data_IF_863163927286
#
_entry.id   IF_863163927286
#
_cell.length_a   1.000
_cell.length_b   1.000
_cell.length_c   1.000
_cell.angle_alpha   90.00
_cell.angle_beta   90.00
_cell.angle_gamma   90.00
#
_symmetry.space_group_name_H-M   'P 1'
#
loop_
_entity.id
_entity.type
_entity.pdbx_description
1 polymer ?
#
# COMPACT_ATOMS: atom_id res chain seq x y z
N UNK A 1 46.22 5.32 -11.87
CA UNK A 1 45.11 5.67 -11.34
C UNK A 1 44.72 5.95 -9.91
N UNK A 2 43.96 7.14 -10.13
CA UNK A 2 43.77 8.17 -8.88
C UNK A 2 42.67 7.54 -7.98
N UNK A 3 43.02 8.29 -6.86
CA UNK A 3 41.80 7.65 -5.86
C UNK A 3 40.28 8.20 -6.29
N UNK A 4 40.27 9.17 -6.56
CA UNK A 4 39.18 9.82 -7.18
C UNK A 4 38.91 9.31 -8.54
N UNK A 5 39.63 8.95 -9.45
CA UNK A 5 39.09 8.15 -10.40
C UNK A 5 38.33 6.79 -10.06
N UNK A 6 38.94 6.14 -8.83
CA UNK A 6 38.36 4.98 -8.22
C UNK A 6 37.28 4.77 -7.56
N UNK A 7 36.87 5.89 -6.84
CA UNK A 7 35.72 5.99 -6.26
C UNK A 7 34.85 6.59 -6.63
N UNK A 8 34.54 7.50 -7.88
CA UNK A 8 34.21 7.55 -9.02
C UNK A 8 33.50 6.52 -9.97
N UNK A 9 33.97 5.90 -10.16
CA UNK A 9 34.11 4.38 -10.78
C UNK A 9 33.14 3.35 -10.10
N UNK A 10 33.89 3.41 -8.95
CA UNK A 10 32.49 2.44 -7.71
C UNK A 10 31.24 2.89 -7.31
N UNK A 11 31.11 4.05 -7.25
CA UNK A 11 29.82 5.01 -7.20
C UNK A 11 29.12 4.56 -8.09
N UNK A 12 29.71 4.83 -9.37
CA UNK A 12 28.67 4.52 -10.62
C UNK A 12 28.08 2.92 -10.69
N UNK A 13 29.11 2.33 -10.56
CA UNK A 13 28.93 0.80 -10.61
C UNK A 13 27.96 0.34 -9.57
N UNK A 14 27.87 0.50 -8.74
CA UNK A 14 26.98 0.27 -7.18
C UNK A 14 25.54 1.03 -7.99
N UNK A 15 25.83 2.54 -8.52
CA UNK A 15 23.75 2.58 -8.72
C UNK A 15 23.33 1.04 -10.11
N UNK A 16 24.05 0.87 -10.60
CA UNK A 16 23.60 -0.25 -11.62
C UNK A 16 22.91 -1.12 -11.12
N UNK A 17 23.43 -1.60 -9.36
CA UNK A 17 22.59 -2.75 -9.17
C UNK A 17 21.42 -3.07 -8.77
N UNK A 18 20.30 -1.58 -8.25
CA UNK A 18 19.53 -1.68 -7.80
C UNK A 18 18.14 -1.43 -9.10
N UNK A 19 17.98 -2.73 -9.43
CA UNK A 19 16.75 -3.06 -10.26
C UNK A 19 15.30 -2.49 -8.99
N UNK A 20 14.50 -1.73 -9.73
CA UNK A 20 12.88 -1.92 -9.43
C UNK A 20 12.21 -2.88 -9.68
N UNK A 21 11.84 -3.68 -8.10
CA UNK A 21 10.86 -4.80 -8.59
C UNK A 21 9.50 -4.07 -8.83
N UNK A 22 8.79 -3.66 -10.23
CA UNK A 22 7.85 -3.52 -10.30
C UNK A 22 6.49 -4.69 -9.45
N UNK A 23 5.94 -4.27 -8.72
CA UNK A 23 4.64 -5.06 -8.44
C UNK A 23 4.03 -5.15 -9.85
N UNK A 24 3.76 -5.98 -11.12
CA UNK A 24 2.88 -6.28 -11.97
C UNK A 24 1.63 -7.25 -11.33
N UNK A 25 0.47 -6.97 -11.84
CA UNK A 25 -0.43 -7.53 -11.67
C UNK A 25 -0.27 -8.91 -12.84
N UNK A 26 -0.12 -10.11 -12.11
CA UNK A 26 -0.01 -11.51 -12.41
C UNK A 26 -0.52 -11.88 -14.04
N UNK A 27 -0.19 -11.80 -15.37
CA UNK A 27 -0.70 -12.47 -16.21
C UNK A 27 -0.09 -13.46 -16.43
N UNK A 28 -1.37 -14.48 -16.70
CA UNK A 28 -1.08 -16.31 -16.62
C UNK A 28 -1.26 -16.36 -17.77
N UNK A 29 -0.61 -17.11 -18.77
CA UNK A 29 -1.04 -17.44 -19.91
C UNK A 29 -0.56 -19.00 -20.57
N UNK A 30 -1.51 -20.13 -20.94
CA UNK A 30 -1.55 -21.49 -20.80
C UNK A 30 -1.19 -22.24 -22.01
N UNK A 31 0.67 -22.07 -21.68
CA UNK A 31 1.55 -22.06 -22.40
C UNK A 31 1.75 -23.58 -23.26
N UNK A 32 1.43 -24.75 -22.96
CA UNK A 32 1.15 -26.26 -23.34
C UNK A 32 0.13 -26.86 -24.12
N UNK A 33 -1.18 -25.64 -23.95
CA UNK A 33 -2.42 -25.77 -24.38
C UNK A 33 -3.43 -26.59 -23.28
N UNK A 34 -3.05 -26.02 -21.98
CA UNK A 34 -3.67 -26.68 -21.31
C UNK A 34 -5.49 -25.87 -21.46
N UNK A 35 -6.39 -26.85 -20.69
CA UNK A 35 -7.76 -26.33 -20.86
C UNK A 35 -7.89 -25.18 -19.88
N UNK A 36 -9.24 -24.76 -19.97
CA UNK A 36 -10.22 -23.36 -19.02
C UNK A 36 -9.70 -24.46 -17.98
N UNK A 37 -10.63 -25.27 -17.75
CA UNK A 37 -10.43 -26.04 -16.43
C UNK A 37 -9.46 -26.64 -16.05
N UNK A 38 -8.78 -27.10 -16.47
CA UNK A 38 -7.14 -27.35 -15.95
C UNK A 38 -6.57 -26.24 -15.94
N UNK A 39 -6.68 -24.84 -16.22
CA UNK A 39 -5.74 -23.79 -15.86
C UNK A 39 -6.58 -23.52 -14.37
N UNK A 40 -7.88 -23.32 -14.67
CA UNK A 40 -8.62 -22.76 -13.18
C UNK A 40 -8.05 -23.94 -11.66
N UNK A 41 -8.02 -24.95 -12.10
CA UNK A 41 -7.88 -26.08 -11.24
C UNK A 41 -6.69 -25.80 -10.55
N UNK A 42 -5.52 -25.38 -11.89
CA UNK A 42 -3.86 -25.11 -11.62
C UNK A 42 -3.36 -23.92 -10.60
N UNK A 43 -4.57 -22.93 -11.04
CA UNK A 43 -4.71 -21.49 -10.73
C UNK A 43 -4.86 -21.67 -9.22
N UNK A 44 -5.74 -22.42 -8.76
CA UNK A 44 -6.34 -22.33 -7.71
C UNK A 44 -5.38 -23.26 -6.48
N UNK A 45 -5.22 -24.84 -6.89
CA UNK A 45 -3.68 -25.01 -6.40
C UNK A 45 -2.52 -24.66 -5.93
N UNK A 46 -1.79 -23.37 -7.11
CA UNK A 46 -0.98 -22.93 -6.86
C UNK A 46 -1.27 -21.64 -5.82
N UNK A 47 -2.14 -21.01 -5.83
CA UNK A 47 -2.86 -20.15 -4.72
C UNK A 47 -2.64 -20.99 -3.34
N UNK A 48 -3.48 -21.75 -2.86
CA UNK A 48 -3.14 -22.76 -2.06
C UNK A 48 -2.09 -22.93 -1.72
N UNK A 49 -0.51 -23.54 -2.29
CA UNK A 49 0.38 -23.33 -2.34
C UNK A 49 1.02 -22.07 -1.96
N UNK A 50 1.08 -20.74 -2.88
CA UNK A 50 1.36 -19.80 -2.38
C UNK A 50 1.01 -19.29 -0.92
N UNK A 51 -0.31 -19.33 -0.65
CA UNK A 51 -0.59 -18.67 0.73
C UNK A 51 0.16 -19.55 1.57
N UNK A 52 0.31 -20.95 1.68
CA UNK A 52 0.28 -21.70 2.65
C UNK A 52 2.45 -21.60 2.74
N UNK A 53 2.91 -20.78 1.43
CA UNK A 53 4.12 -20.72 1.27
C UNK A 53 4.31 -18.92 2.22
N UNK A 54 3.60 -18.54 2.08
CA UNK A 54 4.28 -16.95 2.13
C UNK A 54 3.18 -16.57 3.58
N UNK A 55 2.21 -17.03 4.25
CA UNK A 55 1.25 -16.87 5.13
C UNK A 55 0.49 -15.58 4.67
N UNK A 56 0.63 -15.36 3.59
CA UNK A 56 -0.26 -14.09 2.85
C UNK A 56 -1.56 -14.70 2.17
N UNK A 57 -2.75 -13.67 2.02
CA UNK A 57 -3.75 -14.25 1.61
C UNK A 57 -4.15 -12.90 0.23
N UNK A 58 -4.19 -12.96 -0.59
CA UNK A 58 -4.36 -11.72 -1.23
C UNK A 58 -6.01 -11.72 -1.56
N UNK A 59 -7.00 -12.66 -1.72
CA UNK A 59 -8.62 -12.83 -1.32
C UNK A 59 -9.02 -11.88 0.00
N UNK A 60 -8.15 -11.71 1.13
CA UNK A 60 -8.42 -11.22 2.02
C UNK A 60 -8.32 -9.99 2.14
N UNK A 61 -9.75 -8.83 2.76
CA UNK A 61 -9.49 -7.67 2.64
C UNK A 61 -8.29 -7.37 3.59
N UNK A 62 -7.45 -6.42 3.12
CA UNK A 62 -6.22 -6.04 3.51
C UNK A 62 -6.39 -5.20 4.78
N UNK A 63 -5.87 -5.67 5.96
CA UNK A 63 -5.88 -4.91 7.14
C UNK A 63 -4.52 -4.27 7.36
N UNK A 64 -4.86 -3.36 8.39
CA UNK A 64 -3.70 -2.51 8.69
C UNK A 64 -3.19 -3.24 9.65
N UNK A 65 -1.73 -3.35 10.01
CA UNK A 65 -0.85 -4.02 10.28
C UNK A 65 -1.06 -3.49 12.43
N UNK A 66 -0.81 -2.19 12.26
CA UNK A 66 -0.81 -1.60 13.38
C UNK A 66 -2.14 -0.16 13.72
N UNK A 67 -2.24 0.02 14.63
CA UNK A 67 -3.10 1.18 14.92
C UNK A 67 -2.31 2.49 14.37
N UNK A 68 -3.50 3.53 13.43
CA UNK A 68 -2.99 4.60 13.17
C UNK A 68 -2.46 5.39 14.51
N UNK A 69 -1.25 6.44 14.46
CA UNK A 69 -1.18 7.37 15.32
C UNK A 69 -2.14 8.03 16.18
N UNK A 70 -2.31 8.20 17.56
CA UNK A 70 -3.78 8.52 18.23
C UNK A 70 -3.83 9.99 17.48
N UNK A 71 -4.97 10.51 16.83
CA UNK A 71 -5.05 11.95 17.47
C UNK A 71 -5.91 12.25 18.64
N UNK A 72 -4.65 13.44 18.93
CA UNK A 72 -5.15 14.10 20.29
C UNK A 72 -6.63 14.50 19.83
N UNK A 73 -7.77 14.34 20.65
CA UNK A 73 -9.07 14.76 21.09
C UNK A 73 -9.11 16.05 19.98
N UNK A 74 -10.09 16.38 19.45
CA UNK A 74 -10.01 17.04 18.70
C UNK A 74 -11.24 18.11 19.74
N UNK A 75 -11.05 19.05 20.17
CA UNK A 75 -11.63 19.70 21.14
C UNK A 75 -11.22 20.90 20.68
N UNK A 76 -12.01 21.28 19.63
CA UNK A 76 -12.69 22.46 18.85
C UNK A 76 -14.51 22.33 19.05
N UNK A 77 -14.65 23.34 19.98
CA UNK A 77 -16.50 23.81 20.00
C UNK A 77 -16.84 24.32 18.46
N UNK A 78 -18.26 23.78 18.19
CA UNK A 78 -19.21 24.94 17.42
C UNK A 78 -18.97 23.92 16.25
N UNK A 79 -20.18 23.13 15.59
CA UNK A 79 -19.76 22.73 14.32
C UNK A 79 -19.24 22.00 13.61
N UNK A 80 -19.05 20.89 14.52
CA UNK A 80 -18.44 19.46 13.79
C UNK A 80 -19.63 18.74 13.06
N UNK A 81 -19.78 18.21 11.61
CA UNK A 81 -20.66 17.54 11.16
C UNK A 81 -19.93 16.32 11.30
N UNK A 82 -20.72 15.42 11.88
CA UNK A 82 -20.67 14.41 12.79
C UNK A 82 -20.34 13.11 11.49
N UNK A 83 -18.88 13.02 11.24
CA UNK A 83 -18.22 12.16 10.11
C UNK A 83 -17.28 11.47 10.91
N UNK A 84 -17.50 10.50 11.47
CA UNK A 84 -16.41 9.60 12.27
C UNK A 84 -17.18 8.64 13.56
N UNK A 85 -17.38 7.88 13.41
CA UNK A 85 -17.95 7.00 14.12
C UNK A 85 -17.05 6.49 15.27
N UNK A 86 -17.52 7.02 16.14
CA UNK A 86 -16.60 6.59 17.47
C UNK A 86 -17.07 5.22 18.35
N UNK A 87 -15.89 3.79 17.91
CA UNK A 87 -16.08 3.04 18.78
C UNK A 87 -16.29 1.51 17.64
N UNK A 88 -14.89 0.80 17.94
CA UNK A 88 -15.47 -0.33 17.61
C UNK A 88 -14.93 -0.83 16.34
N UNK A 89 -13.80 -1.96 16.16
CA UNK A 89 -12.92 -2.84 15.42
C UNK A 89 -13.46 -2.51 13.91
N UNK A 90 -12.41 -1.90 12.98
CA UNK A 90 -12.92 -1.87 11.77
C UNK A 90 -12.59 -0.04 10.79
N UNK A 91 -11.12 0.09 10.86
CA UNK A 91 -10.44 1.26 10.63
C UNK A 91 -10.28 1.20 8.96
N UNK A 92 -11.35 0.96 8.40
CA UNK A 92 -11.24 0.93 6.55
C UNK A 92 -11.30 2.41 6.56
N UNK A 93 -9.80 3.02 6.48
CA UNK A 93 -9.03 4.12 5.19
C UNK A 93 -8.02 3.52 4.71
N UNK A 94 -8.46 2.93 3.72
CA UNK A 94 -7.36 2.25 2.71
C UNK A 94 -8.08 3.63 1.83
N UNK A 95 -7.47 4.47 1.70
CA UNK A 95 -7.66 5.65 1.26
C UNK A 95 -6.40 5.39 -0.33
N UNK A 96 -6.17 4.76 -1.54
CA UNK A 96 -5.67 4.99 -2.29
C UNK A 96 -5.50 3.17 -3.39
N UNK A 97 -5.39 2.14 -2.69
CA UNK A 97 -4.86 1.07 -3.39
C UNK A 97 -6.27 -0.12 -3.83
N UNK A 98 -7.29 0.32 -3.45
CA UNK A 98 -7.83 0.02 -4.54
C UNK A 98 -8.53 0.78 -6.30
N UNK A 99 -7.83 0.56 -6.89
CA UNK A 99 -8.30 1.18 -8.62
C UNK A 99 -9.60 1.15 -8.23
N UNK A 100 -10.00 2.21 -8.38
CA UNK A 100 -11.48 2.45 -8.48
C UNK A 100 -12.08 3.85 -8.31
N UNK A 101 -12.00 4.64 -9.20
CA UNK A 101 -12.42 6.00 -9.79
C UNK A 101 -13.29 6.64 -9.03
N UNK A 102 -13.83 6.03 -8.00
CA UNK A 102 -15.23 7.26 -7.28
C UNK A 102 -14.41 7.18 -5.30
N UNK A 103 -14.24 8.06 -4.90
CA UNK A 103 -13.97 8.50 -3.72
C UNK A 103 -13.59 9.65 -3.17
N UNK A 104 -12.33 10.32 -3.92
CA UNK A 104 -11.76 11.25 -3.26
C UNK A 104 -12.42 12.66 -3.51
N UNK A 105 -13.52 12.75 -2.92
CA UNK A 105 -13.93 14.34 -3.07
C UNK A 105 -15.06 14.65 -1.89
N UNK A 106 -14.96 15.40 -0.99
CA UNK A 106 -15.37 16.33 -0.45
C UNK A 106 -14.77 16.73 0.79
N UNK A 107 -13.19 17.34 1.29
CA UNK A 107 -12.92 17.99 2.02
C UNK A 107 -12.02 19.21 1.86
N UNK A 108 -13.11 19.57 1.27
CA UNK A 108 -12.45 21.30 0.82
C UNK A 108 -13.46 22.20 1.39
N UNK A 109 -12.92 23.23 2.36
CA UNK A 109 -13.40 24.87 2.56
C UNK A 109 -14.43 25.17 2.77
N UNK A 110 -15.18 25.04 4.02
CA UNK A 110 -16.25 25.98 4.93
C UNK A 110 -15.57 26.27 5.87
N UNK A 111 -14.99 27.50 5.81
CA UNK A 111 -14.29 28.54 6.99
C UNK A 111 -14.71 29.38 7.05
N UNK A 112 -15.76 30.03 7.49
CA UNK A 112 -15.81 31.67 6.96
C UNK A 112 -14.93 33.08 7.35
N UNK A 113 -15.60 33.71 6.64
CA UNK A 113 -15.25 34.89 6.63
C UNK A 113 -15.09 35.51 7.87
N UNK A 114 -15.98 35.33 8.76
CA UNK A 114 -16.03 36.14 10.59
C UNK A 114 -15.32 35.45 11.33
N UNK A 115 -14.42 35.98 11.84
CA UNK A 115 -14.13 36.28 13.50
C UNK A 115 -13.33 35.20 13.77
N UNK A 116 -11.56 35.80 13.96
CA UNK A 116 -10.83 35.46 14.74
C UNK A 116 -9.29 34.61 13.98
N UNK A 117 -8.40 36.15 13.68
CA UNK A 117 -7.00 35.74 13.38
C UNK A 117 -6.11 35.47 14.32
N UNK A 118 -6.91 35.25 15.62
CA UNK A 118 -5.84 35.39 16.93
C UNK A 118 -5.76 34.09 17.60
N UNK A 119 -5.88 32.77 16.66
CA UNK A 119 -5.47 31.75 17.05
C UNK A 119 -4.91 30.74 16.33
N UNK A 120 -4.64 30.87 14.96
CA UNK A 120 -5.02 29.77 13.78
C UNK A 120 -3.57 29.40 13.44
N UNK A 121 -2.30 30.29 13.99
CA UNK A 121 -1.22 29.09 13.53
C UNK A 121 -0.23 28.16 14.59
N UNK A 122 -0.81 28.17 15.72
CA UNK A 122 -0.40 26.90 16.69
C UNK A 122 -1.38 25.60 16.41
N UNK A 123 -2.25 25.76 15.93
CA UNK A 123 -3.30 25.02 15.51
C UNK A 123 -3.10 23.92 13.89
N UNK A 124 -2.07 24.84 13.24
CA UNK A 124 -2.08 24.57 12.20
C UNK A 124 -0.51 23.98 12.09
N UNK A 125 0.56 24.38 13.03
CA UNK A 125 1.48 23.57 12.81
C UNK A 125 1.18 22.25 13.88
N UNK A 126 0.27 21.90 14.57
CA UNK A 126 -0.19 20.38 15.34
C UNK A 126 -1.02 19.50 14.38
N UNK A 127 -1.64 20.52 13.60
CA UNK A 127 -2.16 19.86 12.58
C UNK A 127 -1.39 19.07 11.35
N UNK A 128 -0.61 20.07 10.98
CA UNK A 128 0.78 19.37 10.08
C UNK A 128 1.64 18.38 10.43
N UNK A 129 1.75 18.61 11.66
CA UNK A 129 2.46 17.45 12.45
C UNK A 129 1.98 15.90 12.69
N UNK A 130 0.86 16.15 12.49
CA UNK A 130 -0.19 14.91 12.78
C UNK A 130 -0.61 13.94 11.36
N UNK A 131 -0.45 15.32 10.51
CA UNK A 131 -0.87 14.64 8.80
C UNK A 131 0.50 14.24 8.54
N UNK A 132 1.76 14.87 9.17
CA UNK A 132 2.92 13.93 8.83
C UNK A 132 3.31 12.73 9.02
N UNK A 133 2.71 12.49 10.20
CA UNK A 133 2.96 11.39 11.22
C UNK A 133 1.89 10.15 10.49
N UNK A 134 0.23 10.59 10.28
CA UNK A 134 -0.10 9.77 9.38
C UNK A 134 0.16 9.60 8.00
N UNK A 135 0.59 10.44 7.19
CA UNK A 135 1.27 9.79 5.77
C UNK A 135 2.32 8.98 5.94
N UNK A 136 3.37 9.32 7.17
CA UNK A 136 4.76 7.62 7.45
C UNK A 136 3.79 6.81 7.39
N UNK A 137 2.73 6.27 9.01
CA UNK A 137 1.81 5.51 8.60
C UNK A 137 1.66 4.64 7.75
N UNK A 138 0.89 5.43 6.66
CA UNK A 138 0.10 5.01 5.68
C UNK A 138 1.05 4.25 4.65
N UNK A 139 2.50 5.18 4.20
CA UNK A 139 3.23 4.44 3.73
C UNK A 139 3.88 3.26 4.32
N UNK A 140 4.38 2.75 5.21
CA UNK A 140 4.66 2.07 6.24
C UNK A 140 4.04 0.90 5.74
N UNK A 141 2.38 0.92 6.19
CA UNK A 141 1.63 0.26 5.95
C UNK A 141 1.52 -0.26 4.70
N UNK A 142 1.44 0.52 3.26
CA UNK A 142 1.42 -0.11 1.99
C UNK A 142 2.68 -0.48 1.76
N UNK A 143 3.63 -0.03 2.57
CA UNK A 143 4.84 -1.01 1.95
C UNK A 143 5.24 -2.21 2.71
N UNK A 144 4.35 -2.50 3.72
CA UNK A 144 4.20 -4.13 4.47
C UNK A 144 3.77 -4.63 3.68
N UNK A 145 2.35 -4.42 2.74
CA UNK A 145 1.43 -5.20 2.48
C UNK A 145 2.23 -5.14 0.63
N UNK A 146 2.45 -4.55 0.40
CA UNK A 146 3.25 -4.69 -1.01
C UNK A 146 4.39 -5.93 -0.91
N UNK A 147 5.32 -5.74 0.42
CA UNK A 147 6.47 -7.08 0.80
C UNK A 147 5.81 -7.99 0.36
N UNK A 148 4.46 -7.96 1.06
CA UNK A 148 3.51 -9.79 1.18
C UNK A 148 3.28 -10.05 -0.22
N UNK A 149 2.52 -9.23 -0.51
CA UNK A 149 1.92 -9.35 -1.84
C UNK A 149 2.77 -9.67 -2.85
N UNK A 150 4.48 -9.10 -3.14
CA UNK A 150 5.06 -9.43 -3.80
C UNK A 150 6.27 -10.88 -3.50
N UNK A 151 5.83 -11.11 -2.17
CA UNK A 151 6.18 -12.57 -1.70
C UNK A 151 5.25 -13.68 -2.56
N UNK A 152 3.75 -13.38 -2.23
CA UNK A 152 2.99 -14.29 -2.74
C UNK A 152 3.05 -14.33 -4.47
N UNK A 153 3.22 -13.29 -5.16
CA UNK A 153 3.00 -13.51 -6.36
C UNK A 153 4.60 -14.04 -6.89
N UNK A 154 4.95 -14.00 -6.61
CA UNK A 154 6.64 -14.73 -6.66
C UNK A 154 6.63 -16.26 -6.34
N UNK A 155 5.53 -16.23 -5.48
CA UNK A 155 5.61 -17.79 -4.94
C UNK A 155 4.19 -18.76 -5.86
N UNK A 156 3.30 -18.46 -6.02
CA UNK A 156 2.35 -18.31 -7.04
C UNK A 156 2.70 -18.73 -8.81
N UNK A 157 3.50 -17.36 -8.69
CA UNK A 157 4.40 -17.84 -10.22
C UNK A 157 4.74 -18.51 -10.98
N UNK A 158 5.77 -19.02 -9.28
CA UNK A 158 6.94 -20.25 -9.25
C UNK A 158 5.86 -21.48 -9.54
N UNK A 159 4.93 -21.54 -8.83
CA UNK A 159 4.20 -22.77 -9.12
C UNK A 159 3.75 -23.03 -10.60
N UNK A 160 2.82 -21.94 -10.95
CA UNK A 160 2.48 -21.79 -12.07
C UNK A 160 3.79 -22.44 -13.33
N UNK A 161 4.27 -21.38 -13.22
CA UNK A 161 5.68 -21.42 -14.36
C UNK A 161 6.03 -23.17 -13.96
N UNK A 162 6.01 -24.30 -13.24
CA UNK A 162 6.11 -25.14 -12.66
C UNK A 162 5.59 -26.77 -13.41
N UNK A 163 4.52 -25.82 -13.79
CA UNK A 163 3.46 -26.08 -14.59
C UNK A 163 3.17 -26.00 -15.85
N UNK A 164 4.19 -25.27 -16.24
CA UNK A 164 4.52 -25.07 -18.22
C UNK A 164 3.23 -23.62 -18.29
N UNK A 165 2.76 -23.05 -17.06
CA UNK A 165 2.61 -21.71 -17.52
C UNK A 165 3.15 -20.71 -17.61
N UNK A 166 2.79 -19.61 -18.71
CA UNK A 166 3.71 -18.56 -18.81
C UNK A 166 3.12 -17.31 -18.12
N UNK A 167 3.76 -16.46 -17.18
CA UNK A 167 3.53 -15.33 -16.01
C UNK A 167 4.58 -14.57 -16.41
N UNK A 168 3.76 -13.49 -16.26
CA UNK A 168 4.43 -12.03 -16.42
C UNK A 168 3.34 -10.63 -15.32
#
# INVERSE_FOLDING_TARGET
MNYKTLSLVLVVFIFFLTTPSWSQDLIIYPAKGQSNDQMEKDKFECYTWAKGQTGFDPMQTPTASSPPPSQQKKSVGGSAVTGGILGGAGGAVIGGIAGGSSGARKGAAIGGISGGVLGGTRSSRQNRQAEQQRKQWEQQQANQYMQQRNAYNRAHAACLEGRGYTVK
#
